data_IF_502256856409
#
_entry.id   IF_502256856409
#
_cell.length_a   1.000
_cell.length_b   1.000
_cell.length_c   1.000
_cell.angle_alpha   90.00
_cell.angle_beta   90.00
_cell.angle_gamma   90.00
#
_symmetry.space_group_name_H-M   'P 1'
#
loop_
_entity.id
_entity.type
_entity.pdbx_description
1 polymer ?
#
# COMPACT_ATOMS: atom_id res chain seq x y z
N UNK A 1 82.76 33.01 -58.19
CA UNK A 1 83.66 32.64 -58.57
C UNK A 1 84.40 31.47 -57.33
N UNK A 2 84.13 30.21 -56.67
CA UNK A 2 85.07 29.53 -55.82
C UNK A 2 83.98 28.34 -55.41
N UNK A 3 84.58 27.20 -56.06
CA UNK A 3 84.25 25.71 -56.12
C UNK A 3 83.47 25.04 -54.99
N UNK A 4 82.17 24.82 -55.90
CA UNK A 4 81.45 23.82 -54.94
C UNK A 4 82.25 22.57 -55.46
N UNK A 5 82.87 21.77 -54.18
CA UNK A 5 83.29 20.71 -54.53
C UNK A 5 82.43 19.56 -53.85
N UNK A 6 81.60 18.99 -54.96
CA UNK A 6 80.99 17.77 -54.86
C UNK A 6 82.08 16.90 -53.75
N UNK A 7 81.35 16.77 -52.62
CA UNK A 7 81.77 15.13 -51.59
C UNK A 7 80.93 13.96 -52.29
N UNK A 8 81.44 13.65 -52.92
CA UNK A 8 81.26 12.18 -53.41
C UNK A 8 81.22 11.42 -52.83
N UNK A 9 80.66 11.07 -51.29
CA UNK A 9 80.57 10.16 -50.69
C UNK A 9 79.97 8.57 -51.61
N UNK A 10 80.96 8.14 -51.48
CA UNK A 10 81.16 6.80 -52.27
C UNK A 10 80.96 5.21 -51.11
N UNK A 11 80.22 5.95 -49.90
CA UNK A 11 79.98 4.50 -49.17
C UNK A 11 78.37 4.60 -49.01
N UNK A 12 77.79 3.35 -49.24
CA UNK A 12 76.27 3.19 -49.43
C UNK A 12 76.11 2.75 -47.88
N UNK A 13 76.78 2.38 -47.23
CA UNK A 13 76.39 2.40 -45.72
C UNK A 13 76.41 3.77 -45.05
N UNK A 14 76.91 4.62 -45.28
CA UNK A 14 76.94 6.42 -44.66
C UNK A 14 75.24 6.60 -45.28
N UNK A 15 75.05 6.85 -46.48
CA UNK A 15 74.22 7.00 -47.03
C UNK A 15 72.36 6.33 -46.21
N UNK A 16 73.20 5.04 -46.26
CA UNK A 16 72.33 3.72 -45.08
C UNK A 16 71.62 4.09 -43.60
N UNK A 17 72.79 4.63 -43.31
CA UNK A 17 73.06 5.09 -41.68
C UNK A 17 72.14 6.51 -41.69
N UNK A 18 72.63 7.59 -42.43
CA UNK A 18 71.78 8.88 -42.16
C UNK A 18 70.22 8.47 -42.81
N UNK A 19 69.83 7.72 -43.68
CA UNK A 19 68.32 7.17 -44.14
C UNK A 19 67.88 6.05 -42.68
N UNK A 20 68.54 5.83 -42.28
CA UNK A 20 68.32 4.95 -41.05
C UNK A 20 67.63 5.78 -39.71
N UNK A 21 68.63 6.85 -39.74
CA UNK A 21 68.89 7.99 -38.73
C UNK A 21 67.15 8.78 -38.85
N UNK A 22 67.24 8.76 -39.81
CA UNK A 22 65.65 9.80 -40.95
C UNK A 22 64.67 8.54 -40.68
N UNK A 23 64.77 7.36 -40.43
CA UNK A 23 63.75 6.78 -40.41
C UNK A 23 63.75 6.00 -39.19
N UNK A 24 64.41 6.74 -38.05
CA UNK A 24 64.43 6.17 -36.57
C UNK A 24 63.98 7.39 -35.65
N UNK A 25 63.54 8.90 -36.42
CA UNK A 25 62.98 10.24 -35.81
C UNK A 25 61.29 10.00 -35.45
N UNK A 26 60.52 8.91 -35.92
CA UNK A 26 59.36 8.78 -35.46
C UNK A 26 58.71 7.83 -35.29
N UNK A 27 59.59 7.23 -33.92
CA UNK A 27 58.73 6.68 -32.92
C UNK A 27 58.31 6.87 -31.57
N UNK A 28 58.02 8.10 -31.15
CA UNK A 28 57.97 8.08 -30.19
C UNK A 28 56.21 7.84 -30.31
N UNK A 29 55.49 6.66 -29.13
CA UNK A 29 54.33 6.57 -29.18
C UNK A 29 53.46 7.44 -29.00
N UNK A 30 52.32 8.00 -30.20
CA UNK A 30 52.18 9.05 -30.52
C UNK A 30 50.76 8.70 -29.37
N UNK A 31 50.70 9.62 -28.02
CA UNK A 31 49.58 9.51 -27.05
C UNK A 31 48.53 10.49 -27.55
N UNK A 32 47.67 9.28 -28.37
CA UNK A 32 46.10 10.21 -29.18
C UNK A 32 45.13 9.90 -28.10
N UNK A 33 44.10 10.81 -28.37
CA UNK A 33 43.43 11.16 -26.95
C UNK A 33 42.34 9.74 -27.14
N UNK A 34 41.93 9.54 -25.67
CA UNK A 34 40.76 8.03 -26.16
C UNK A 34 40.25 8.65 -24.56
N UNK A 35 39.09 7.64 -24.74
CA UNK A 35 37.93 7.68 -23.56
C UNK A 35 38.59 6.25 -23.04
N UNK A 36 38.72 7.33 -21.15
CA UNK A 36 39.02 6.04 -20.57
C UNK A 36 37.99 4.85 -19.99
N UNK A 37 36.65 5.77 -20.03
CA UNK A 37 35.42 5.27 -19.14
C UNK A 37 34.33 5.78 -20.49
N UNK A 38 33.21 4.94 -20.95
CA UNK A 38 32.01 5.07 -21.34
C UNK A 38 31.51 6.14 -20.81
N UNK A 39 30.29 6.54 -21.70
CA UNK A 39 29.86 7.60 -21.26
C UNK A 39 28.53 6.53 -20.58
N UNK A 40 27.77 7.13 -19.04
CA UNK A 40 26.93 6.73 -18.63
C UNK A 40 25.60 7.64 -19.38
N UNK A 41 24.90 6.51 -18.88
CA UNK A 41 22.88 7.05 -19.37
C UNK A 41 22.49 7.36 -17.72
N UNK A 42 21.79 8.71 -17.58
CA UNK A 42 21.18 9.37 -16.91
C UNK A 42 19.71 9.19 -16.44
N UNK A 43 19.17 8.54 -15.60
CA UNK A 43 17.35 8.50 -15.22
C UNK A 43 17.73 9.77 -13.68
N UNK A 44 17.01 11.26 -14.54
CA UNK A 44 16.77 12.27 -13.45
C UNK A 44 15.26 12.29 -13.01
N UNK A 45 14.90 13.25 -12.17
CA UNK A 45 14.07 13.09 -11.80
C UNK A 45 13.58 14.85 -12.15
N UNK A 46 12.28 15.25 -12.82
CA UNK A 46 12.25 16.36 -12.92
C UNK A 46 12.53 17.91 -12.57
N UNK A 47 13.16 18.67 -12.46
CA UNK A 47 13.90 19.75 -11.47
C UNK A 47 14.75 19.60 -10.93
N UNK A 48 15.78 18.08 -10.89
CA UNK A 48 17.10 18.09 -10.52
C UNK A 48 18.06 18.50 -11.56
N UNK A 49 18.85 18.47 -10.90
CA UNK A 49 20.81 18.44 -11.64
C UNK A 49 20.75 17.52 -12.28
N UNK A 50 21.36 17.01 -13.61
CA UNK A 50 21.96 15.87 -14.35
C UNK A 50 23.35 16.53 -14.86
N UNK A 51 24.18 15.55 -14.44
CA UNK A 51 25.44 15.62 -14.84
C UNK A 51 26.28 14.64 -15.35
N UNK A 52 26.79 14.95 -17.05
CA UNK A 52 27.46 13.76 -17.78
C UNK A 52 28.63 14.23 -17.62
N UNK A 53 29.69 13.06 -17.37
CA UNK A 53 31.12 13.05 -17.34
C UNK A 53 31.88 12.76 -18.48
N UNK A 54 32.98 12.58 -18.80
CA UNK A 54 33.60 12.55 -19.90
C UNK A 54 35.01 12.85 -19.53
N UNK A 55 35.74 11.18 -19.54
CA UNK A 55 36.70 11.16 -19.42
C UNK A 55 37.77 10.92 -20.54
N UNK A 56 38.51 11.82 -20.86
CA UNK A 56 39.21 11.51 -21.88
C UNK A 56 41.06 11.81 -21.94
N UNK A 57 41.57 10.69 -21.82
CA UNK A 57 43.55 11.06 -21.53
C UNK A 57 44.20 11.34 -22.89
N UNK A 58 45.29 11.94 -23.21
CA UNK A 58 46.13 12.87 -23.46
C UNK A 58 45.56 13.50 -24.34
N UNK A 59 44.65 14.41 -24.08
CA UNK A 59 44.12 15.51 -24.52
C UNK A 59 45.65 16.32 -25.25
N UNK A 60 46.57 16.45 -24.71
CA UNK A 60 47.53 17.54 -24.71
C UNK A 60 48.94 16.31 -25.36
N UNK A 61 49.29 16.99 -26.77
CA UNK A 61 50.64 16.70 -27.21
C UNK A 61 50.74 15.45 -27.93
N UNK A 62 49.44 15.12 -28.55
CA UNK A 62 48.98 14.54 -29.72
C UNK A 62 49.73 14.88 -30.71
N UNK A 63 50.43 14.41 -32.12
CA UNK A 63 50.82 14.83 -33.43
C UNK A 63 49.61 14.64 -34.37
N UNK A 64 49.35 16.06 -35.18
CA UNK A 64 48.49 15.35 -36.31
C UNK A 64 49.34 16.49 -37.65
N UNK A 65 49.85 15.55 -38.36
CA UNK A 65 50.59 15.46 -39.49
C UNK A 65 52.11 16.06 -39.22
N UNK A 66 52.34 15.78 -37.98
CA UNK A 66 53.77 16.09 -37.60
C UNK A 66 53.87 17.51 -36.54
N UNK A 67 52.42 17.74 -35.86
CA UNK A 67 52.72 19.40 -35.44
C UNK A 67 52.03 18.65 -34.27
N UNK A 68 52.62 19.35 -33.12
CA UNK A 68 52.00 19.33 -31.60
C UNK A 68 50.78 19.79 -31.71
N UNK A 69 50.03 18.94 -31.18
CA UNK A 69 48.13 19.87 -31.59
C UNK A 69 47.98 19.03 -29.48
N UNK A 70 46.83 19.81 -29.35
CA UNK A 70 46.00 20.02 -28.28
C UNK A 70 43.93 19.86 -28.51
N UNK A 71 43.78 18.75 -28.16
CA UNK A 71 42.47 17.85 -28.42
C UNK A 71 41.43 19.34 -27.51
N UNK A 72 40.36 18.90 -27.98
CA UNK A 72 39.33 19.41 -27.14
C UNK A 72 37.41 19.11 -27.47
N UNK A 73 37.16 18.81 -26.15
CA UNK A 73 36.31 18.06 -25.49
C UNK A 73 34.85 19.05 -26.49
N UNK A 74 33.79 18.59 -26.92
CA UNK A 74 32.63 19.06 -27.43
C UNK A 74 31.52 18.48 -26.72
N UNK A 75 30.50 18.96 -26.45
CA UNK A 75 29.33 18.35 -25.52
C UNK A 75 27.97 18.92 -26.83
N UNK A 76 27.39 18.33 -27.27
CA UNK A 76 26.31 17.95 -28.29
C UNK A 76 24.87 17.43 -27.86
N UNK A 77 24.14 17.90 -27.70
CA UNK A 77 22.82 17.28 -27.92
C UNK A 77 22.45 16.62 -29.47
N UNK A 78 22.66 15.13 -29.00
CA UNK A 78 22.85 14.59 -30.59
C UNK A 78 21.54 14.40 -31.26
N UNK A 79 20.64 14.42 -30.55
CA UNK A 79 18.87 14.38 -31.52
C UNK A 79 18.63 15.83 -32.27
N UNK A 80 19.07 16.71 -31.65
CA UNK A 80 19.29 17.68 -32.03
C UNK A 80 20.05 18.41 -33.01
N UNK A 81 21.33 17.73 -32.80
CA UNK A 81 22.63 17.99 -33.78
C UNK A 81 23.10 19.79 -33.04
N UNK A 82 22.69 20.05 -32.05
CA UNK A 82 22.92 21.43 -31.21
C UNK A 82 24.27 21.24 -30.09
N UNK A 83 25.63 22.07 -30.61
CA UNK A 83 26.50 22.16 -30.05
C UNK A 83 25.90 22.70 -28.96
N UNK A 84 26.38 22.13 -27.77
CA UNK A 84 25.94 22.69 -26.00
C UNK A 84 27.22 23.67 -25.40
N UNK A 85 28.41 23.05 -26.11
CA UNK A 85 29.81 23.93 -25.39
C UNK A 85 31.16 23.42 -26.16
N UNK A 86 31.83 23.72 -26.34
CA UNK A 86 32.99 23.37 -26.88
C UNK A 86 34.29 23.83 -26.22
N UNK A 87 35.09 22.70 -24.89
CA UNK A 87 36.00 23.19 -24.40
C UNK A 87 35.54 23.82 -23.03
N UNK A 88 35.96 25.07 -22.49
CA UNK A 88 35.58 25.74 -21.26
C UNK A 88 34.39 26.92 -21.75
N UNK A 89 33.98 26.74 -23.40
CA UNK A 89 32.92 28.10 -23.28
C UNK A 89 31.05 27.26 -23.68
N UNK A 90 30.53 27.85 -23.45
CA UNK A 90 29.01 26.87 -23.61
C UNK A 90 28.53 27.83 -24.61
N UNK A 91 28.26 27.48 -25.53
CA UNK A 91 27.86 28.29 -27.00
C UNK A 91 26.28 28.06 -26.89
N UNK A 92 25.39 27.27 -26.23
CA UNK A 92 24.01 27.54 -26.20
C UNK A 92 23.59 28.39 -25.67
N UNK A 93 22.42 29.31 -25.84
CA UNK A 93 21.90 30.26 -24.78
C UNK A 93 21.22 29.92 -23.87
N UNK A 94 21.10 28.48 -23.58
CA UNK A 94 20.41 28.01 -22.34
C UNK A 94 21.10 28.23 -21.17
N UNK A 95 20.71 28.84 -20.34
CA UNK A 95 21.58 29.19 -18.91
C UNK A 95 21.43 28.94 -18.27
N UNK A 96 21.21 26.92 -18.38
CA UNK A 96 20.89 26.00 -17.23
C UNK A 96 22.01 25.46 -17.44
N UNK A 97 22.79 25.11 -18.22
CA UNK A 97 23.86 24.41 -18.69
C UNK A 97 25.19 25.09 -18.92
N UNK A 98 25.98 24.21 -17.88
CA UNK A 98 27.55 24.93 -17.61
C UNK A 98 28.74 23.57 -17.57
N UNK A 99 30.23 23.66 -18.01
CA UNK A 99 30.62 22.83 -18.16
C UNK A 99 32.01 23.44 -17.34
N UNK A 100 32.56 22.29 -16.73
CA UNK A 100 33.24 22.00 -16.06
C UNK A 100 34.44 20.79 -15.49
N UNK A 101 35.97 21.38 -15.72
CA UNK A 101 37.00 20.13 -15.86
C UNK A 101 37.69 20.23 -14.94
N UNK A 102 38.16 19.34 -15.06
CA UNK A 102 39.41 19.57 -13.73
C UNK A 102 41.05 19.82 -14.73
N UNK A 103 41.31 19.97 -15.34
CA UNK A 103 42.49 20.77 -16.17
C UNK A 103 43.34 19.17 -17.08
N UNK A 104 42.92 18.29 -16.28
CA UNK A 104 43.50 16.61 -17.06
C UNK A 104 42.84 15.95 -17.85
N UNK A 105 41.64 15.53 -17.36
CA UNK A 105 41.40 14.54 -18.07
C UNK A 105 39.77 14.35 -17.89
N UNK A 106 39.09 15.31 -17.50
CA UNK A 106 37.68 14.89 -16.92
C UNK A 106 37.06 16.46 -17.50
N UNK A 107 36.01 16.00 -17.85
CA UNK A 107 35.03 17.11 -18.65
C UNK A 107 33.62 16.66 -18.67
N UNK A 108 32.83 18.09 -17.83
CA UNK A 108 31.65 17.63 -17.22
C UNK A 108 30.69 18.54 -17.73
N UNK A 109 29.56 18.03 -18.29
CA UNK A 109 28.24 18.94 -18.63
C UNK A 109 27.08 19.06 -17.35
N UNK A 110 27.03 20.08 -16.91
CA UNK A 110 25.91 19.84 -16.15
C UNK A 110 25.10 21.05 -16.60
N UNK A 111 23.54 20.42 -15.96
CA UNK A 111 22.20 20.66 -16.58
C UNK A 111 21.47 21.06 -15.60
N UNK A 112 21.08 22.10 -15.04
CA UNK A 112 20.39 22.59 -13.78
C UNK A 112 18.76 22.61 -14.00
N UNK A 113 18.43 21.73 -13.23
CA UNK A 113 16.98 21.89 -13.29
C UNK A 113 15.97 21.61 -14.44
N UNK A 114 16.55 19.88 -14.64
CA UNK A 114 16.07 19.45 -15.66
C UNK A 114 14.62 19.23 -15.95
N UNK A 115 14.16 19.16 -17.11
CA UNK A 115 12.79 19.61 -17.90
C UNK A 115 12.91 18.40 -18.77
N UNK A 116 11.45 18.17 -19.04
CA UNK A 116 11.51 16.90 -20.23
C UNK A 116 11.88 17.24 -21.31
N UNK A 117 11.60 18.45 -21.75
CA UNK A 117 12.73 18.86 -23.09
C UNK A 117 14.19 18.40 -23.27
N UNK A 118 15.21 17.82 -22.33
CA UNK A 118 16.47 17.87 -21.66
C UNK A 118 16.50 16.16 -21.92
N UNK A 119 15.24 15.90 -21.96
CA UNK A 119 15.53 14.05 -22.33
C UNK A 119 15.98 13.98 -23.74
N UNK A 120 16.81 13.10 -24.00
CA UNK A 120 17.71 12.62 -25.27
C UNK A 120 19.12 11.98 -25.09
N UNK A 121 19.32 11.74 -25.90
CA UNK A 121 20.94 11.87 -26.47
C UNK A 121 22.41 12.85 -26.38
N UNK A 122 23.30 12.65 -25.55
CA UNK A 122 24.31 13.86 -25.14
C UNK A 122 25.37 12.95 -26.27
N UNK A 123 26.40 13.74 -25.91
CA UNK A 123 27.53 13.39 -26.70
C UNK A 123 28.62 13.92 -26.35
N UNK A 124 29.56 13.46 -25.78
CA UNK A 124 30.95 13.88 -25.99
C UNK A 124 31.67 13.65 -27.49
N UNK A 125 32.41 14.08 -27.73
CA UNK A 125 32.85 14.49 -28.81
C UNK A 125 34.27 15.12 -28.65
N UNK A 126 35.50 14.48 -29.47
CA UNK A 126 36.58 15.07 -29.34
C UNK A 126 36.88 15.15 -30.73
N UNK A 127 37.94 16.46 -30.78
CA UNK A 127 38.23 16.65 -32.27
C UNK A 127 39.46 16.11 -33.08
N UNK A 128 40.07 14.21 -32.70
CA UNK A 128 40.91 14.06 -33.61
C UNK A 128 40.19 13.94 -35.06
N UNK A 129 41.26 13.11 -35.60
CA UNK A 129 41.18 12.83 -37.06
C UNK A 129 41.79 11.39 -37.35
N UNK A 130 40.99 10.29 -37.20
CA UNK A 130 39.02 10.45 -37.34
C UNK A 130 38.45 11.19 -36.27
N UNK A 131 37.54 11.57 -36.03
CA UNK A 131 36.83 12.39 -34.84
C UNK A 131 36.39 11.32 -33.94
N UNK A 132 36.83 10.77 -32.55
CA UNK A 132 36.08 10.17 -31.56
C UNK A 132 35.44 10.69 -30.94
N UNK A 133 33.92 9.63 -30.61
CA UNK A 133 32.97 10.21 -29.76
C UNK A 133 32.17 9.17 -28.42
N UNK A 134 32.07 9.61 -27.76
CA UNK A 134 31.17 8.86 -26.73
C UNK A 134 29.60 9.37 -26.79
N UNK A 135 28.35 8.67 -26.10
CA UNK A 135 26.92 8.85 -26.27
C UNK A 135 26.45 8.32 -24.87
N UNK A 136 25.46 8.92 -24.68
CA UNK A 136 24.70 8.93 -23.65
C UNK A 136 23.17 8.99 -23.59
N UNK A 137 22.28 8.40 -22.88
CA UNK A 137 20.85 9.01 -22.95
C UNK A 137 20.45 9.38 -21.55
N UNK A 138 20.09 10.88 -21.37
CA UNK A 138 18.80 11.48 -20.60
C UNK A 138 17.71 10.92 -20.47
N UNK A 139 17.22 10.22 -19.29
CA UNK A 139 15.54 10.06 -19.42
C UNK A 139 15.68 10.92 -18.01
N UNK A 140 14.41 11.42 -18.29
CA UNK A 140 13.96 12.68 -17.28
C UNK A 140 12.45 11.73 -17.08
N UNK A 141 12.31 11.41 -15.59
CA UNK A 141 11.30 10.40 -15.05
C UNK A 141 10.59 11.81 -14.36
N UNK A 142 8.92 11.58 -13.92
CA UNK A 142 8.14 12.53 -13.47
C UNK A 142 7.52 11.96 -12.26
N UNK A 143 7.19 12.11 -10.79
CA UNK A 143 6.67 11.50 -10.02
C UNK A 143 4.94 11.32 -10.16
N UNK A 144 4.33 10.00 -9.73
CA UNK A 144 2.60 10.35 -10.09
C UNK A 144 2.56 11.33 -9.08
N UNK A 145 1.59 11.95 -9.89
CA UNK A 145 0.30 12.71 -9.11
C UNK A 145 -0.69 13.15 -9.86
N UNK A 146 -1.91 13.14 -8.65
CA UNK A 146 -3.70 13.06 -8.94
C UNK A 146 -4.19 13.78 -9.08
N UNK A 147 -4.70 13.76 -10.61
CA UNK A 147 -5.41 15.43 -10.73
C UNK A 147 -6.85 14.92 -10.31
N UNK A 148 -7.00 15.94 -9.31
CA UNK A 148 -7.81 16.17 -8.59
C UNK A 148 -9.42 16.08 -8.85
N UNK A 149 -9.27 17.23 -10.16
CA UNK A 149 -10.77 17.50 -11.00
C UNK A 149 -11.55 16.30 -11.58
N UNK A 150 -9.96 15.40 -12.28
CA UNK A 150 -10.48 14.06 -12.91
C UNK A 150 -10.95 13.34 -11.77
N UNK A 151 -10.39 13.17 -10.89
CA UNK A 151 -10.81 11.80 -9.46
C UNK A 151 -11.78 11.73 -9.02
N UNK A 152 -12.78 11.04 -8.46
CA UNK A 152 -14.17 11.77 -7.77
C UNK A 152 -13.61 11.76 -6.56
N UNK A 153 -14.97 12.40 -5.95
CA UNK A 153 -14.92 12.62 -4.72
C UNK A 153 -15.69 11.93 -3.44
N UNK A 154 -16.26 12.09 -2.47
CA UNK A 154 -17.42 11.00 -1.79
C UNK A 154 -18.52 10.71 -2.85
N UNK A 155 -19.03 9.56 -2.56
CA UNK A 155 -20.37 9.20 -3.07
C UNK A 155 -20.85 8.44 -2.26
N UNK A 156 -21.86 8.70 -2.58
CA UNK A 156 -23.52 8.26 -2.25
C UNK A 156 -24.07 7.85 -3.06
N UNK A 157 -24.87 6.02 -2.61
CA UNK A 157 -25.46 5.47 -3.36
C UNK A 157 -26.59 4.49 -2.95
N UNK A 158 -27.75 4.12 -3.02
CA UNK A 158 -28.82 3.63 -2.64
C UNK A 158 -28.02 1.70 -2.00
N UNK A 159 -28.50 1.46 -1.40
CA UNK A 159 -28.46 -0.41 -1.12
C UNK A 159 -28.63 -0.68 -2.19
N UNK A 160 -27.92 -2.17 -3.01
CA UNK A 160 -28.25 -2.49 -4.18
C UNK A 160 -28.32 -1.71 -5.33
N UNK A 161 -27.44 -0.52 -5.32
CA UNK A 161 -27.11 0.57 -6.28
C UNK A 161 -26.12 0.39 -6.89
N UNK A 162 -25.49 0.63 -7.74
CA UNK A 162 -24.00 0.62 -8.49
C UNK A 162 -23.35 2.14 -8.18
N UNK A 163 -21.67 2.09 -7.96
CA UNK A 163 -21.11 3.30 -7.91
C UNK A 163 -19.92 3.08 -9.26
N UNK A 164 -19.09 4.12 -9.35
CA UNK A 164 -18.11 4.20 -10.58
C UNK A 164 -16.97 4.97 -10.16
N UNK A 165 -15.96 4.71 -8.98
CA UNK A 165 -15.12 5.55 -8.48
C UNK A 165 -13.91 5.66 -10.18
N UNK A 166 -13.44 6.92 -10.22
CA UNK A 166 -12.74 7.44 -10.85
C UNK A 166 -11.32 7.77 -10.26
N UNK A 167 -10.15 7.31 -10.87
CA UNK A 167 -8.68 8.18 -10.25
C UNK A 167 -7.93 8.08 -11.37
N UNK A 168 -7.65 9.25 -11.64
CA UNK A 168 -6.67 9.88 -12.92
C UNK A 168 -5.39 10.61 -12.28
N UNK A 169 -4.35 10.04 -12.54
CA UNK A 169 -2.81 10.86 -12.01
C UNK A 169 -2.24 10.49 -13.49
N UNK A 170 -1.81 12.07 -13.30
CA UNK A 170 -0.34 12.09 -14.41
C UNK A 170 1.36 11.66 -13.66
N UNK A 171 1.97 11.49 -15.15
CA UNK A 171 3.60 11.11 -14.09
C UNK A 171 4.56 11.02 -15.62
N UNK A 172 5.25 10.42 -15.17
CA UNK A 172 6.15 9.70 -16.44
C UNK A 172 7.34 8.61 -15.63
N UNK A 173 7.37 7.40 -15.97
CA UNK A 173 6.64 6.66 -16.88
C UNK A 173 4.80 6.94 -16.46
N UNK A 174 4.04 6.15 -17.46
CA UNK A 174 2.33 6.89 -17.32
C UNK A 174 2.62 6.01 -15.50
N UNK A 175 1.71 6.19 -14.78
CA UNK A 175 1.10 6.06 -13.33
C UNK A 175 0.24 4.55 -13.85
N UNK A 176 0.62 3.64 -13.16
CA UNK A 176 -0.37 2.60 -12.80
C UNK A 176 -1.53 3.14 -11.98
N UNK A 177 -3.02 2.47 -11.20
CA UNK A 177 -3.34 2.71 -11.02
C UNK A 177 -4.44 1.99 -10.17
N UNK A 178 -4.43 1.69 -8.86
CA UNK A 178 -4.46 0.82 -8.44
C UNK A 178 -5.45 1.04 -6.83
N UNK A 179 -6.82 0.25 -7.04
CA UNK A 179 -7.65 0.38 -5.68
C UNK A 179 -7.64 -0.39 -4.31
N UNK A 180 -7.71 -0.06 -3.16
CA UNK A 180 -7.73 -0.65 -1.83
C UNK A 180 -9.13 -0.29 -0.92
N UNK A 181 -9.05 -0.90 -0.43
CA UNK A 181 -10.23 -1.07 0.43
C UNK A 181 -9.20 -0.27 1.83
N UNK A 182 -9.39 0.96 2.77
CA UNK A 182 -8.40 1.21 3.86
C UNK A 182 -8.60 0.23 5.14
N UNK A 183 -9.74 -0.58 4.93
CA UNK A 183 -9.75 -1.80 6.38
C UNK A 183 -9.01 -2.78 6.24
N UNK A 184 -8.66 -2.96 4.74
CA UNK A 184 -7.97 -4.02 4.55
C UNK A 184 -8.95 -4.96 3.81
N UNK A 185 -10.28 -4.75 4.03
CA UNK A 185 -11.65 -5.85 2.98
C UNK A 185 -11.12 -5.86 1.75
N UNK A 186 -11.99 -7.04 1.57
CA UNK A 186 -11.95 -7.56 0.13
C UNK A 186 -12.85 -6.21 -1.08
N UNK A 187 -12.59 -5.77 -1.69
CA UNK A 187 -13.30 -5.32 -2.99
C UNK A 187 -14.02 -6.85 -3.99
N UNK A 188 -15.17 -6.64 -3.66
CA UNK A 188 -16.54 -7.74 -4.67
C UNK A 188 -16.68 -7.32 -5.95
N UNK A 189 -16.10 -7.66 -6.80
CA UNK A 189 -16.06 -7.53 -8.41
C UNK A 189 -17.18 -8.23 -8.38
N UNK A 190 -18.68 -8.20 -9.17
CA UNK A 190 -19.42 -8.98 -9.59
C UNK A 190 -19.63 -8.81 -11.31
N UNK A 191 -19.35 -9.78 -11.50
CA UNK A 191 -18.67 -9.87 -13.20
C UNK A 191 -19.41 -10.66 -13.92
N UNK A 192 -19.92 -10.58 -14.67
CA UNK A 192 -20.53 -11.13 -15.80
C UNK A 192 -22.16 -11.48 -15.95
N UNK A 193 -22.51 -12.50 -16.94
CA UNK A 193 -24.04 -12.39 -16.74
C UNK A 193 -25.00 -13.40 -15.55
N UNK A 194 -24.05 -14.63 -14.98
CA UNK A 194 -24.29 -15.08 -13.75
C UNK A 194 -23.73 -14.40 -12.43
N UNK A 195 -23.48 -13.46 -12.55
CA UNK A 195 -23.05 -12.34 -10.79
C UNK A 195 -22.11 -13.11 -10.13
N UNK A 196 -21.00 -13.78 -11.24
CA UNK A 196 -20.29 -14.71 -10.39
C UNK A 196 -19.39 -13.49 -9.23
N UNK A 197 -19.28 -13.66 -7.59
CA UNK A 197 -18.36 -12.68 -6.87
C UNK A 197 -17.47 -13.46 -6.68
N UNK A 198 -16.28 -12.04 -7.37
CA UNK A 198 -14.75 -12.34 -6.97
C UNK A 198 -14.39 -10.95 -5.56
N UNK A 199 -13.78 -11.71 -4.86
CA UNK A 199 -13.38 -10.71 -3.72
C UNK A 199 -11.75 -10.26 -3.64
N UNK A 200 -11.43 -9.60 -4.00
CA UNK A 200 -10.18 -9.35 -4.24
C UNK A 200 -9.36 -8.32 -3.68
N UNK A 201 -8.24 -8.17 -2.96
CA UNK A 201 -7.82 -7.27 -1.94
C UNK A 201 -6.91 -5.99 -2.81
N UNK A 202 -7.26 -5.92 -4.35
CA UNK A 202 -6.54 -5.17 -5.10
C UNK A 202 -7.30 -4.85 -6.22
N UNK A 203 -7.99 -3.70 -7.29
CA UNK A 203 -8.32 -4.26 -8.36
C UNK A 203 -7.53 -2.88 -9.10
N UNK A 204 -6.88 -3.19 -10.42
CA UNK A 204 -6.13 -2.54 -11.37
C UNK A 204 -6.76 -1.36 -12.30
N UNK A 205 -6.70 -0.46 -12.16
CA UNK A 205 -7.19 0.47 -13.31
C UNK A 205 -7.63 1.79 -12.98
N UNK A 206 -7.97 2.89 -13.76
CA UNK A 206 -8.62 4.26 -13.58
C UNK A 206 -9.66 4.30 -12.87
N UNK A 207 -10.27 3.49 -13.26
CA UNK A 207 -11.96 3.01 -13.00
C UNK A 207 -12.04 2.17 -12.14
N UNK A 208 -12.54 2.17 -11.02
CA UNK A 208 -13.39 0.96 -10.23
C UNK A 208 -14.92 1.16 -10.26
N UNK A 209 -15.32 0.07 -11.06
CA UNK A 209 -17.06 0.41 -11.37
C UNK A 209 -17.69 -0.89 -9.83
N UNK A 210 -18.18 -0.62 -8.80
CA UNK A 210 -19.13 -1.70 -8.15
C UNK A 210 -20.40 -1.68 -8.31
N UNK A 211 -20.32 -2.45 -8.17
CA UNK A 211 -22.42 -2.97 -8.77
C UNK A 211 -23.09 -4.12 -7.43
N UNK A 212 -24.60 -3.61 -7.50
CA UNK A 212 -24.94 -4.11 -6.40
C UNK A 212 -24.39 -4.39 -4.68
N UNK A 213 -24.66 -2.62 -4.54
CA UNK A 213 -23.28 -2.53 -3.58
C UNK A 213 -24.01 -2.57 -2.26
N UNK A 214 -23.18 -3.78 -1.22
CA UNK A 214 -23.87 -4.17 -0.18
C UNK A 214 -23.74 -3.00 1.30
N UNK A 215 -24.25 -2.67 2.30
CA UNK A 215 -23.88 -1.90 3.13
C UNK A 215 -22.51 -2.21 3.67
N UNK A 216 -21.68 -3.42 4.07
CA UNK A 216 -20.67 -4.35 4.62
C UNK A 216 -20.11 -3.77 3.35
N UNK A 217 -20.05 -3.57 1.60
CA UNK A 217 -19.20 -2.39 1.20
C UNK A 217 -18.94 -0.88 0.91
N UNK A 218 -19.46 -0.72 2.11
CA UNK A 218 -19.38 0.89 2.52
C UNK A 218 -17.99 1.15 3.06
N UNK A 219 -17.49 2.04 3.07
CA UNK A 219 -16.28 2.79 3.64
C UNK A 219 -15.37 3.54 3.18
N UNK A 220 -14.22 3.85 3.38
CA UNK A 220 -12.96 4.38 2.63
C UNK A 220 -12.25 3.38 1.82
N UNK A 221 -11.93 3.98 0.42
CA UNK A 221 -11.32 3.09 -0.33
C UNK A 221 -10.35 4.32 -1.21
N UNK A 222 -9.20 3.55 -1.25
CA UNK A 222 -7.88 4.67 -1.47
C UNK A 222 -7.53 3.75 -3.01
N UNK A 223 -7.48 4.88 -3.85
CA UNK A 223 -6.71 5.00 -5.34
C UNK A 223 -5.21 5.21 -4.77
N UNK A 224 -4.50 4.07 -5.38
CA UNK A 224 -2.69 4.68 -5.18
C UNK A 224 -2.55 4.36 -6.68
N UNK A 225 -1.46 5.61 -6.88
CA UNK A 225 -1.11 6.04 -8.37
C UNK A 225 0.68 5.92 -8.13
N UNK A 226 0.92 5.12 -8.55
CA UNK A 226 2.30 4.61 -9.02
C UNK A 226 3.16 4.38 -10.09
N UNK A 227 4.24 4.82 -10.60
CA UNK A 227 5.25 4.63 -11.96
C UNK A 227 6.51 4.14 -11.59
N UNK A 228 6.90 3.86 -10.59
CA UNK A 228 8.67 3.43 -10.37
C UNK A 228 9.14 4.71 -9.44
N UNK A 229 8.70 5.98 -9.68
CA UNK A 229 9.41 7.00 -9.30
C UNK A 229 8.63 7.91 -7.86
N UNK A 230 9.45 7.68 -6.82
CA UNK A 230 9.04 7.93 -5.60
C UNK A 230 8.84 9.22 -5.77
N UNK A 231 7.66 10.13 -4.98
CA UNK A 231 6.78 9.26 -4.04
C UNK A 231 5.35 9.01 -4.71
N UNK A 232 5.16 7.47 -4.66
CA UNK A 232 4.04 7.19 -4.81
C UNK A 232 2.87 8.29 -3.98
N UNK A 233 1.93 8.37 -4.77
CA UNK A 233 0.52 8.73 -4.46
C UNK A 233 -0.79 8.40 -4.13
N UNK A 234 -1.81 8.71 -2.99
CA UNK A 234 -3.02 8.25 -3.00
C UNK A 234 -3.65 8.71 -2.47
N UNK A 235 -5.89 9.04 -3.23
CA UNK A 235 -6.30 9.54 -2.44
C UNK A 235 -7.07 8.66 -1.96
N UNK A 236 -7.99 9.14 -0.93
CA UNK A 236 -9.05 8.43 -0.40
C UNK A 236 -10.34 8.95 -0.31
N UNK A 237 -11.14 8.07 -0.33
CA UNK A 237 -12.92 8.25 -1.10
C UNK A 237 -13.73 7.71 0.00
N UNK A 238 -14.73 8.69 0.36
CA UNK A 238 -15.67 7.52 0.86
C UNK A 238 -16.94 7.37 0.52
N UNK A 239 -17.19 5.71 0.34
CA UNK A 239 -18.12 5.20 -0.10
C UNK A 239 -19.60 4.89 0.61
N UNK A 240 -20.44 6.02 0.86
CA UNK A 240 -21.58 5.62 1.62
C UNK A 240 -22.89 5.23 0.96
N UNK A 241 -23.40 4.27 1.29
CA UNK A 241 -24.31 3.47 1.45
C UNK A 241 -25.49 3.41 1.51
N UNK A 242 -26.81 3.54 1.25
CA UNK A 242 -27.80 4.98 1.75
C UNK A 242 -28.83 3.48 1.95
N UNK A 243 -29.70 3.29 3.34
CA UNK A 243 -30.68 2.26 3.21
C UNK A 243 -31.44 3.21 4.34
N UNK A 244 -33.10 2.62 4.55
CA UNK A 244 -33.88 2.94 5.60
C UNK A 244 -33.48 1.89 6.58
N UNK A 245 -33.59 2.57 7.78
CA UNK A 245 -33.49 1.94 9.04
C UNK A 245 -34.14 0.46 9.35
N UNK A 246 -33.26 -0.48 9.99
CA UNK A 246 -33.34 -1.59 10.60
C UNK A 246 -33.63 -1.82 11.67
N UNK A 247 -34.34 -1.99 12.55
CA UNK A 247 -34.49 -2.68 13.62
C UNK A 247 -34.46 -4.64 14.40
N UNK A 248 -33.37 -4.55 14.93
CA UNK A 248 -33.47 -5.66 15.56
C UNK A 248 -33.51 -5.81 17.15
N UNK A 249 -34.50 -6.49 17.50
CA UNK A 249 -35.13 -6.61 18.93
C UNK A 249 -34.61 -8.20 19.24
N UNK A 250 -33.37 -8.33 20.23
CA UNK A 250 -33.20 -9.79 20.82
C UNK A 250 -34.12 -10.20 21.56
N UNK A 251 -34.82 -9.07 22.82
CA UNK A 251 -35.80 -10.03 23.43
C UNK A 251 -37.01 -9.12 23.59
N UNK A 252 -37.90 -9.42 23.11
CA UNK A 252 -39.19 -9.01 22.61
C UNK A 252 -40.01 -9.12 23.87
N UNK A 253 -39.76 -9.95 24.77
CA UNK A 253 -40.37 -10.41 26.10
C UNK A 253 -39.00 -10.25 27.18
N UNK A 254 -39.60 -8.63 28.10
CA UNK A 254 -38.92 -8.75 29.12
C UNK A 254 -39.41 -8.77 30.57
N UNK A 255 -38.92 -9.55 31.39
CA UNK A 255 -39.43 -9.46 32.48
C UNK A 255 -38.77 -9.67 33.73
N UNK A 256 -39.19 -8.39 34.59
CA UNK A 256 -38.11 -8.15 35.72
C UNK A 256 -39.08 -7.82 36.79
N UNK A 257 -38.42 -8.23 37.85
CA UNK A 257 -39.44 -8.19 39.36
C UNK A 257 -39.67 -6.32 39.73
N UNK A 258 -40.54 -6.10 40.73
CA UNK A 258 -40.53 -4.49 40.93
C UNK A 258 -39.71 -4.49 41.79
N UNK A 259 -39.12 -2.82 41.84
CA UNK A 259 -38.26 -2.53 42.63
C UNK A 259 -36.98 -2.65 42.08
N UNK A 260 -36.32 -3.37 41.05
CA UNK A 260 -35.30 -3.33 40.35
C UNK A 260 -35.32 -2.27 38.76
N UNK A 261 -34.26 -2.33 38.56
CA UNK A 261 -34.08 -1.69 37.02
C UNK A 261 -33.86 -2.49 36.27
N UNK A 262 -34.71 -2.39 35.03
CA UNK A 262 -35.14 -3.01 33.78
C UNK A 262 -34.09 -1.99 33.08
N UNK A 263 -33.40 -2.93 31.42
CA UNK A 263 -32.69 -2.36 30.46
C UNK A 263 -33.32 -3.12 29.39
N UNK A 264 -34.17 -2.06 28.35
CA UNK A 264 -34.38 -2.62 27.45
C UNK A 264 -33.62 -1.92 26.05
N UNK A 265 -33.38 -3.00 25.23
CA UNK A 265 -32.32 -2.79 23.84
C UNK A 265 -32.89 -2.81 22.63
N UNK A 266 -33.06 -2.16 21.98
CA UNK A 266 -33.02 -2.47 20.37
C UNK A 266 -30.97 -2.44 19.46
N UNK A 267 -31.31 -2.83 18.86
CA UNK A 267 -29.94 -2.88 17.65
C UNK A 267 -30.57 -1.89 16.15
N UNK A 268 -29.98 -1.16 15.86
CA UNK A 268 -30.42 -0.51 14.78
C UNK A 268 -29.57 -0.25 13.97
N UNK A 269 -29.84 -0.59 12.63
CA UNK A 269 -28.63 -0.33 11.38
C UNK A 269 -29.41 1.11 10.40
N UNK A 270 -28.95 2.05 10.20
CA UNK A 270 -29.06 2.95 9.11
C UNK A 270 -28.04 3.92 8.79
N UNK A 271 -28.13 4.06 7.43
CA UNK A 271 -27.17 5.26 7.00
C UNK A 271 -28.42 5.89 5.78
N UNK A 272 -28.71 7.26 5.69
CA UNK A 272 -27.48 7.96 6.75
C UNK A 272 -27.76 8.22 8.11
N UNK A 273 -27.32 8.73 8.91
CA UNK A 273 -27.42 8.37 10.43
C UNK A 273 -29.31 8.61 10.55
N UNK A 274 -29.29 7.73 11.72
CA UNK A 274 -31.06 7.85 12.34
C UNK A 274 -31.15 8.71 13.31
N UNK A 275 -32.45 9.28 13.33
CA UNK A 275 -32.66 10.16 14.88
C UNK A 275 -33.38 8.92 15.48
N UNK A 276 -33.03 8.20 16.68
CA UNK A 276 -33.94 7.33 17.43
C UNK A 276 -34.04 8.09 18.76
N UNK A 277 -35.40 7.11 19.11
CA UNK A 277 -36.58 7.35 20.61
C UNK A 277 -37.00 6.22 20.57
N UNK A 278 -37.66 6.08 21.79
CA UNK A 278 -38.46 5.46 22.64
C UNK A 278 -40.07 6.05 22.59
N UNK A 279 -40.94 4.98 22.24
CA UNK A 279 -42.42 5.43 22.87
C UNK A 279 -42.79 4.34 23.09
N UNK A 280 -43.96 4.51 24.09
CA UNK A 280 -44.99 3.70 24.70
C UNK A 280 -46.04 3.16 23.82
N UNK A 281 -46.54 1.85 24.12
CA UNK A 281 -47.66 1.24 22.49
C UNK A 281 -48.80 2.15 22.71
N UNK A 282 -48.87 3.24 23.21
CA UNK A 282 -49.90 4.16 23.82
C UNK A 282 -49.00 5.59 22.28
N UNK A 283 -47.96 5.49 21.86
CA UNK A 283 -47.44 6.35 21.39
C UNK A 283 -47.20 7.64 21.94
N UNK A 284 -47.17 7.54 23.41
CA UNK A 284 -46.57 8.56 24.03
C UNK A 284 -44.96 8.23 23.91
N UNK A 285 -44.18 9.88 24.00
CA UNK A 285 -42.55 9.95 23.46
C UNK A 285 -42.30 10.00 24.88
N UNK A 286 -40.93 8.92 25.04
CA UNK A 286 -40.26 8.63 26.06
C UNK A 286 -39.09 9.42 26.35
N UNK A 287 -39.11 10.73 27.40
CA UNK A 287 -38.62 11.18 27.80
C UNK A 287 -37.41 11.20 28.64
N UNK A 288 -35.89 11.13 28.73
CA UNK A 288 -35.16 11.03 29.17
C UNK A 288 -35.15 12.01 30.81
N UNK A 289 -35.49 10.90 31.85
CA UNK A 289 -35.57 11.50 32.97
C UNK A 289 -35.03 10.89 34.43
N UNK A 290 -35.14 10.91 35.45
CA UNK A 290 -34.59 10.06 36.61
C UNK A 290 -34.93 8.59 36.63
N UNK A 291 -36.20 8.52 36.12
CA UNK A 291 -36.70 7.05 35.96
C UNK A 291 -36.97 6.06 34.69
N UNK A 292 -36.98 7.28 33.72
CA UNK A 292 -36.87 6.61 32.21
C UNK A 292 -34.85 7.31 31.70
N UNK A 293 -33.70 6.71 31.79
CA UNK A 293 -32.59 6.87 31.40
C UNK A 293 -32.42 6.22 29.98
N UNK A 294 -32.15 7.01 29.20
CA UNK A 294 -31.62 6.54 27.33
C UNK A 294 -30.46 6.47 27.10
N UNK A 295 -30.00 5.50 26.48
CA UNK A 295 -28.41 5.98 25.78
C UNK A 295 -28.18 5.03 24.56
N UNK A 296 -27.45 5.68 23.68
CA UNK A 296 -27.21 6.04 22.34
C UNK A 296 -25.67 5.05 22.50
N UNK A 297 -25.15 3.48 22.26
CA UNK A 297 -23.66 3.22 21.71
C UNK A 297 -23.88 3.62 20.03
N UNK A 298 -22.39 3.51 20.17
CA UNK A 298 -22.96 3.56 18.72
C UNK A 298 -21.58 2.36 18.04
N UNK A 299 -21.58 1.00 17.94
CA UNK A 299 -21.10 0.16 17.15
C UNK A 299 -20.02 -0.01 15.99
N UNK A 300 -20.79 0.92 15.09
CA UNK A 300 -19.96 1.10 13.92
C UNK A 300 -20.43 2.26 13.46
N UNK A 301 -20.29 2.57 12.04
CA UNK A 301 -20.66 3.67 11.36
C UNK A 301 -21.99 4.21 10.93
N UNK A 302 -22.59 3.05 10.95
CA UNK A 302 -23.99 2.67 10.42
C UNK A 302 -24.52 1.79 11.13
N UNK A 303 -24.16 1.09 12.53
CA UNK A 303 -24.82 0.66 13.62
C UNK A 303 -24.39 1.32 15.40
N UNK A 304 -26.20 1.08 15.55
CA UNK A 304 -26.37 1.94 16.64
C UNK A 304 -26.73 0.98 17.68
N UNK A 305 -26.51 1.00 19.21
CA UNK A 305 -27.43 0.03 19.87
C UNK A 305 -28.45 1.09 21.04
N UNK A 306 -29.71 1.21 20.91
CA UNK A 306 -30.50 1.97 22.10
C UNK A 306 -30.63 1.03 23.12
N UNK A 307 -30.78 1.64 23.96
CA UNK A 307 -31.19 1.28 25.44
C UNK A 307 -31.60 2.34 26.23
N UNK A 308 -32.87 1.85 26.84
CA UNK A 308 -33.81 2.52 27.82
C UNK A 308 -33.53 1.70 29.40
N UNK A 309 -33.37 2.30 30.22
CA UNK A 309 -33.31 1.77 31.39
C UNK A 309 -34.45 2.50 32.43
N UNK A 310 -35.24 1.55 32.52
CA UNK A 310 -36.47 2.16 33.69
C UNK A 310 -36.21 1.56 35.32
N UNK A 311 -35.63 2.77 36.20
CA UNK A 311 -35.48 2.47 37.50
C UNK A 311 -36.51 2.39 38.28
N UNK A 312 -35.91 1.61 39.33
CA UNK A 312 -37.13 1.26 40.11
C UNK A 312 -38.43 1.01 39.82
N UNK A 313 -38.39 -0.22 38.86
CA UNK A 313 -39.63 -0.64 37.81
C UNK A 313 -41.15 -0.87 38.68
N UNK A 314 -41.82 -0.59 38.23
CA UNK A 314 -43.32 -0.40 39.51
C UNK A 314 -44.00 -0.94 38.65
N UNK A 315 -45.30 -1.51 38.74
CA UNK A 315 -46.56 -1.42 38.07
C UNK A 315 -46.84 -1.25 37.33
N UNK A 316 -47.08 0.75 36.86
CA UNK A 316 -47.10 1.50 36.24
C UNK A 316 -46.75 1.56 34.76
N UNK A 317 -45.63 0.88 34.58
CA UNK A 317 -44.17 0.77 33.66
C UNK A 317 -44.22 -0.46 32.84
N UNK A 318 -45.32 -1.34 33.16
CA UNK A 318 -45.92 -2.91 32.34
C UNK A 318 -46.54 -2.04 30.96
N UNK A 319 -46.05 -2.80 30.06
CA UNK A 319 -46.97 -3.05 28.84
C UNK A 319 -46.19 -2.68 27.76
N UNK A 320 -46.27 -2.29 26.41
CA UNK A 320 -45.70 -2.36 25.52
C UNK A 320 -44.62 -0.86 25.26
N UNK A 321 -44.03 -1.47 24.99
CA UNK A 321 -42.77 -0.45 24.51
C UNK A 321 -42.34 -0.48 22.79
N UNK A 322 -42.00 0.81 22.15
CA UNK A 322 -41.48 1.07 21.06
C UNK A 322 -40.17 1.87 20.92
N UNK A 323 -39.15 0.67 20.27
CA UNK A 323 -38.23 1.40 19.97
C UNK A 323 -38.01 2.36 18.07
N UNK A 324 -38.22 3.33 18.20
CA UNK A 324 -38.11 3.75 16.70
C UNK A 324 -36.99 4.77 16.03
N UNK A 325 -36.87 4.47 14.88
CA UNK A 325 -35.37 5.12 14.49
C UNK A 325 -35.98 5.64 13.10
N UNK A 326 -35.77 6.56 12.77
CA UNK A 326 -35.74 7.29 11.41
C UNK A 326 -34.80 8.25 10.59
N UNK A 327 -34.70 7.63 9.32
CA UNK A 327 -32.98 8.19 8.38
C UNK A 327 -34.01 9.15 7.32
N UNK A 328 -33.38 9.82 6.43
CA UNK A 328 -33.71 10.16 5.28
C UNK A 328 -34.29 9.37 4.21
N UNK A 329 -34.32 8.18 4.32
CA UNK A 329 -34.62 7.12 3.07
C UNK A 329 -35.74 6.57 3.92
N UNK A 330 -36.11 6.51 5.40
CA UNK A 330 -37.45 5.83 5.64
C UNK A 330 -37.31 5.45 7.45
N UNK A 331 -38.07 4.94 8.08
CA UNK A 331 -38.35 4.46 9.34
C UNK A 331 -38.48 3.12 9.47
N UNK A 332 -38.22 2.64 10.96
CA UNK A 332 -38.18 1.60 11.47
C UNK A 332 -38.62 1.28 12.74
N UNK A 333 -39.66 0.18 13.00
CA UNK A 333 -40.35 0.68 14.86
C UNK A 333 -39.94 -1.23 15.00
N UNK A 334 -39.36 -1.12 16.43
CA UNK A 334 -39.25 -2.37 17.22
C UNK A 334 -40.00 -2.49 18.47
N UNK A 335 -40.79 -3.52 18.42
CA UNK A 335 -41.53 -3.66 20.01
C UNK A 335 -41.57 -4.40 20.74
N UNK A 336 -41.30 -3.94 22.68
CA UNK A 336 -40.78 -4.59 23.45
C UNK A 336 -41.97 -4.72 24.41
N UNK A 337 -42.34 -5.91 24.78
CA UNK A 337 -43.43 -6.00 26.28
C UNK A 337 -42.72 -6.24 27.55
N UNK A 338 -42.73 -5.36 28.57
CA UNK A 338 -42.56 -5.07 29.79
C UNK A 338 -43.84 -6.35 30.84
N UNK A 339 -43.10 -7.35 31.26
CA UNK A 339 -44.17 -8.02 32.30
C UNK A 339 -43.70 -8.32 34.03
N UNK A 340 -44.22 -8.66 34.79
CA UNK A 340 -43.40 -8.43 36.17
C UNK A 340 -43.04 -10.08 36.23
N UNK A 341 -42.37 -10.36 36.90
CA UNK A 341 -41.78 -11.43 37.46
C UNK A 341 -41.53 -11.96 38.92
N UNK A 342 -42.13 -12.51 39.54
CA UNK A 342 -41.97 -12.72 41.05
C UNK A 342 -40.57 -13.30 40.97
N UNK A 343 -40.07 -12.97 41.91
CA UNK A 343 -38.98 -13.43 42.88
C UNK A 343 -39.31 -14.77 43.91
N UNK A 344 -39.24 -15.98 43.12
CA UNK A 344 -39.32 -16.92 44.16
C UNK A 344 -38.15 -17.21 45.45
N UNK A 345 -38.80 -17.46 46.51
CA UNK A 345 -37.98 -17.41 47.81
C UNK A 345 -37.24 -19.06 47.46
N UNK A 346 -36.33 -19.44 47.53
CA UNK A 346 -35.60 -20.83 47.38
C UNK A 346 -36.16 -21.01 49.00
N UNK A 347 -36.82 -21.59 49.47
CA UNK A 347 -36.92 -22.28 50.54
C UNK A 347 -36.05 -23.29 50.49
N UNK A 348 -34.92 -23.31 51.81
CA UNK A 348 -33.75 -24.44 51.56
C UNK A 348 -34.39 -25.41 52.34
N UNK A 349 -34.85 -26.17 51.74
CA UNK A 349 -34.92 -27.90 52.71
C UNK A 349 -33.97 -28.08 53.67
N UNK A 350 -33.49 -27.84 54.73
CA UNK A 350 -32.70 -28.40 56.17
C UNK A 350 -33.55 -29.60 56.34
N UNK A 351 -33.76 -30.81 55.62
CA UNK A 351 -34.55 -31.96 56.64
C UNK A 351 -33.49 -33.07 57.04
N UNK A 352 -32.97 -32.98 58.32
CA UNK A 352 -32.33 -34.10 59.47
C UNK A 352 -31.72 -35.14 58.83
N UNK A 353 -30.34 -35.28 58.74
CA UNK A 353 -30.13 -36.32 59.33
C UNK A 353 -30.11 -37.47 60.58
N UNK A 354 -30.70 -38.23 60.39
CA UNK A 354 -30.94 -39.74 61.64
C UNK A 354 -30.80 -40.75 60.73
N UNK A 355 -29.78 -41.23 61.08
CA UNK A 355 -29.50 -42.75 60.63
C UNK A 355 -29.90 -43.81 61.86
N UNK A 356 -30.27 -44.77 61.05
CA UNK A 356 -30.37 -46.02 62.07
C UNK A 356 -30.66 -47.42 61.02
N UNK A 357 -30.13 -47.42 60.52
CA UNK A 357 -29.49 -49.05 60.76
C UNK A 357 -30.52 -50.14 60.42
N UNK A 358 -30.27 -51.84 59.43
CA UNK A 358 -30.80 -52.80 59.91
C UNK A 358 -32.49 -53.19 59.95
N UNK A 359 -33.25 -54.07 59.47
CA UNK A 359 -32.18 -55.73 58.69
C UNK A 359 -33.23 -55.90 57.37
N UNK A 360 -32.52 -56.89 57.37
CA UNK A 360 -32.86 -57.60 55.97
C UNK A 360 -34.23 -57.94 55.74
N UNK A 361 -33.85 -58.36 54.15
CA UNK A 361 -34.72 -59.98 53.74
C UNK A 361 -36.67 -59.53 53.77
N UNK A 362 -36.98 -59.83 52.76
CA UNK A 362 -37.27 -60.82 51.39
C UNK A 362 -38.16 -61.22 50.60
N UNK A 363 -37.68 -61.25 49.37
CA UNK A 363 -38.21 -61.62 48.04
C UNK A 363 -39.77 -61.85 48.31
N UNK A 364 -40.54 -61.61 47.57
CA UNK A 364 -41.30 -62.14 46.32
C UNK A 364 -42.02 -61.45 45.44
N UNK A 365 -42.16 -61.26 43.86
CA UNK A 365 -42.80 -61.60 42.91
C UNK A 365 -44.30 -61.15 43.11
N UNK A 366 -44.80 -60.27 41.89
CA UNK A 366 -45.56 -60.62 40.28
C UNK A 366 -46.74 -60.05 40.65
N UNK A 367 -47.51 -59.33 40.07
CA UNK A 367 -47.19 -59.74 38.31
C UNK A 367 -48.37 -58.10 37.88
N UNK A 368 -47.84 -57.67 36.75
CA UNK A 368 -48.90 -57.16 35.25
C UNK A 368 -49.92 -56.58 35.90
N UNK A 369 -50.96 -55.33 34.97
CA UNK A 369 -50.44 -55.06 33.86
C UNK A 369 -51.28 -53.51 33.95
N UNK A 370 -50.86 -52.74 32.79
CA UNK A 370 -50.96 -52.96 30.79
C UNK A 370 -50.94 -51.12 30.79
N UNK A 371 -49.63 -50.82 29.76
CA UNK A 371 -50.13 -50.57 28.71
C UNK A 371 -50.51 -48.49 28.87
N UNK A 372 -49.60 -47.70 28.00
CA UNK A 372 -49.06 -47.99 26.61
C UNK A 372 -48.54 -45.98 26.44
N UNK A 373 -47.27 -45.99 25.95
CA UNK A 373 -47.01 -45.57 24.48
C UNK A 373 -46.87 -44.01 24.52
N UNK A 374 -45.63 -43.71 24.08
CA UNK A 374 -44.61 -43.78 22.88
C UNK A 374 -43.36 -42.66 22.18
N UNK A 375 -42.28 -42.85 22.08
CA UNK A 375 -41.77 -41.93 21.29
C UNK A 375 -41.25 -40.45 22.15
N UNK A 376 -39.89 -39.92 21.93
CA UNK A 376 -38.42 -40.20 21.09
C UNK A 376 -37.91 -38.83 20.76
N UNK A 377 -36.88 -38.55 20.33
CA UNK A 377 -35.39 -39.53 20.51
C UNK A 377 -34.46 -37.92 20.42
N UNK A 378 -33.47 -38.42 21.43
CA UNK A 378 -32.08 -37.86 21.72
C UNK A 378 -31.08 -38.30 20.30
N UNK A 379 -30.12 -37.40 19.57
CA UNK A 379 -29.34 -38.28 18.84
C UNK A 379 -28.03 -37.77 19.26
N UNK A 380 -26.93 -38.70 19.67
CA UNK A 380 -25.71 -38.79 19.89
C UNK A 380 -24.13 -38.61 18.83
N UNK A 381 -23.12 -37.86 18.99
CA UNK A 381 -22.23 -38.31 18.24
C UNK A 381 -21.43 -39.09 18.87
N UNK A 382 -20.52 -40.64 17.90
CA UNK A 382 -20.02 -41.91 18.11
C UNK A 382 -18.75 -41.60 18.12
N UNK A 383 -18.63 -42.60 18.98
CA UNK A 383 -16.64 -42.72 19.28
C UNK A 383 -15.89 -44.42 18.72
N UNK A 384 -15.09 -44.07 18.04
CA UNK A 384 -14.46 -45.67 17.64
C UNK A 384 -13.38 -45.13 16.39
N UNK A 385 -12.25 -45.86 16.63
CA UNK A 385 -10.95 -46.80 17.07
C UNK A 385 -9.52 -46.40 17.27
N UNK A 386 -8.88 -47.24 18.43
CA UNK A 386 -7.43 -46.94 18.56
C UNK A 386 -6.81 -47.94 17.26
N UNK A 387 -4.95 -48.44 17.25
CA UNK A 387 -4.31 -48.26 18.04
C UNK A 387 -2.89 -47.92 18.15
N UNK A 388 -2.05 -47.79 19.47
CA UNK A 388 -0.85 -48.39 19.28
C UNK A 388 0.37 -48.40 18.68
N UNK A 389 1.70 -47.34 18.68
CA UNK A 389 3.03 -47.99 19.17
C UNK A 389 3.67 -46.88 19.50
N UNK A 390 4.60 -47.23 20.45
CA UNK A 390 5.81 -46.95 21.19
C UNK A 390 7.07 -46.89 20.70
N UNK A 391 7.66 -45.76 20.28
CA UNK A 391 9.46 -45.55 20.78
C UNK A 391 10.21 -43.74 20.44
N UNK A 392 10.92 -43.53 21.64
CA UNK A 392 11.67 -42.32 21.57
C UNK A 392 13.03 -42.51 20.79
N UNK A 393 13.72 -41.23 20.24
CA UNK A 393 15.10 -40.75 21.02
C UNK A 393 15.20 -39.70 20.20
N UNK A 394 15.98 -38.69 21.43
CA UNK A 394 16.56 -37.57 21.64
C UNK A 394 17.76 -38.11 20.43
N UNK A 395 18.69 -36.85 19.58
CA UNK A 395 19.78 -36.28 19.27
C UNK A 395 20.50 -35.20 19.22
N UNK A 396 21.25 -34.91 19.69
CA UNK A 396 21.47 -33.28 19.12
C UNK A 396 23.08 -33.16 18.01
N UNK A 397 22.45 -31.81 16.90
CA UNK A 397 23.85 -31.57 16.59
C UNK A 397 23.61 -30.03 15.55
N UNK A 398 24.11 -29.53 16.46
CA UNK A 398 25.32 -27.93 15.72
C UNK A 398 24.55 -27.82 14.49
N UNK A 399 24.93 -26.59 13.90
CA UNK A 399 25.98 -25.56 12.80
C UNK A 399 25.86 -24.47 13.83
N UNK A 400 26.81 -23.89 13.73
CA UNK A 400 26.89 -22.44 14.63
C UNK A 400 28.15 -21.06 13.83
N UNK A 401 27.55 -20.15 14.28
CA UNK A 401 27.95 -18.75 14.28
C UNK A 401 28.32 -17.80 13.31
N UNK A 402 27.93 -16.91 13.20
CA UNK A 402 28.98 -15.65 12.96
C UNK A 402 27.88 -14.12 13.00
N UNK A 403 28.37 -13.44 14.50
CA UNK A 403 28.59 -12.30 15.14
C UNK A 403 29.18 -12.06 16.56
N UNK A 404 30.09 -11.33 16.73
CA UNK A 404 30.38 -9.86 17.18
C UNK A 404 31.37 -9.18 16.98
N UNK A 405 31.27 -8.25 16.43
CA UNK A 405 32.62 -6.99 16.32
C UNK A 405 32.12 -5.96 17.20
N UNK A 406 31.95 -5.72 18.53
CA UNK A 406 32.26 -4.18 19.12
C UNK A 406 33.30 -4.37 20.28
N UNK A 407 34.14 -2.60 20.25
CA UNK A 407 34.50 -2.56 21.61
C UNK A 407 36.06 -3.87 21.84
N UNK A 408 37.48 -2.78 21.61
CA UNK A 408 37.76 -1.79 22.54
C UNK A 408 38.83 -1.74 21.62
N UNK A 409 39.31 -0.15 21.90
CA UNK A 409 41.09 0.91 22.54
C UNK A 409 40.92 2.04 21.81
N UNK A 410 40.69 3.20 23.43
CA UNK A 410 41.58 4.01 23.42
C UNK A 410 42.73 3.86 23.79
N UNK A 411 43.96 3.97 23.36
CA UNK A 411 45.17 4.89 24.21
C UNK A 411 46.47 5.00 22.71
N UNK A 412 47.57 6.83 22.66
CA UNK A 412 48.04 6.74 21.79
C UNK A 412 47.49 7.48 20.79
N UNK A 413 47.50 8.85 20.84
CA UNK A 413 47.98 10.15 20.77
C UNK A 413 47.52 11.37 21.26
#
# INVERSE_FOLDING_TARGET
MHNVQALRTTNPHLLFYMLLIFQFYDVVPAFEPDFLFPLENLTVAQGRDATFTCVVNNLGGYRVSGELTTARVAWIKADTKAILAIHEHVITNNARLSVTHNDFNTWTLNIRGVKREDRGQYMCQVNTDPMKMQTAYLEVVIPPDIITEETSGDMMVPEGGSAKLTCKARGHPKPRVVWRREDGGAIVARTGPNNKIERVTSVEGETLTLTKVTRSEMGAYLCIAANGVPPSVSKRLMLHVHFHPLIQVRNQLVGTPVNTDVTLQCHVEASPKAINYWTRESGEMIISNDKYYMTEINNSYYSVQMKLVIRKFHKSDLGGYKCISKNSIGDAEGNIRLYEVELQERVDAAEETEQTSDDQNRNNDSEERLYNGFRGPLSDIDQSNLPLNVSSTCTISKFHKLCPVLVILLHLY
#
